data_IF_629613260997
#
_entry.id   IF_629613260997
#
_cell.length_a   1.000
_cell.length_b   1.000
_cell.length_c   1.000
_cell.angle_alpha   90.00
_cell.angle_beta   90.00
_cell.angle_gamma   90.00
#
_symmetry.space_group_name_H-M   'P 1'
#
loop_
_entity.id
_entity.type
_entity.pdbx_description
1 polymer ?
#
# COMPACT_ATOMS: atom_id res chain seq x y z
N UNK A 1 15.54 -26.85 -14.90
CA UNK A 1 16.97 -25.87 -14.54
C UNK A 1 17.40 -25.76 -12.61
N UNK A 2 18.14 -26.07 -12.53
CA UNK A 2 18.22 -26.31 -10.92
C UNK A 2 18.73 -24.72 -10.26
N UNK A 3 18.07 -24.22 -9.72
CA UNK A 3 18.10 -23.38 -8.89
C UNK A 3 18.63 -23.48 -6.93
N UNK A 4 19.23 -22.95 -6.19
CA UNK A 4 19.78 -23.25 -5.03
C UNK A 4 18.34 -22.60 -4.08
N UNK A 5 17.57 -23.46 -3.05
CA UNK A 5 16.37 -22.74 -2.40
C UNK A 5 17.08 -21.42 -1.62
N UNK A 6 18.25 -21.25 -1.31
CA UNK A 6 18.82 -19.87 -1.24
C UNK A 6 18.57 -18.95 -2.00
N UNK A 7 19.30 -18.81 -3.19
CA UNK A 7 18.91 -18.25 -4.08
C UNK A 7 17.64 -17.91 -5.18
N UNK A 8 16.29 -18.21 -4.31
CA UNK A 8 15.16 -17.97 -5.14
C UNK A 8 13.93 -17.69 -4.27
N UNK A 9 12.90 -16.75 -4.31
CA UNK A 9 12.23 -16.46 -3.25
C UNK A 9 10.87 -17.16 -4.24
N UNK A 10 10.30 -18.45 -4.17
CA UNK A 10 9.32 -18.86 -4.40
C UNK A 10 8.19 -18.63 -3.90
N UNK A 11 6.79 -18.95 -4.63
CA UNK A 11 5.83 -18.74 -4.11
C UNK A 11 5.19 -17.49 -4.11
N UNK A 12 5.57 -16.45 -4.53
CA UNK A 12 4.76 -15.11 -4.61
C UNK A 12 4.11 -14.99 -5.29
N UNK A 13 3.04 -13.92 -4.99
CA UNK A 13 1.70 -13.80 -6.11
C UNK A 13 1.58 -12.28 -5.90
N UNK A 14 1.34 -11.65 -7.22
CA UNK A 14 0.87 -10.33 -7.97
C UNK A 14 -0.69 -10.44 -8.34
N UNK A 15 -1.43 -9.06 -7.90
CA UNK A 15 -2.24 -9.09 -8.12
C UNK A 15 -2.64 -7.49 -8.61
N UNK A 16 -2.14 -6.48 -8.01
CA UNK A 16 -2.02 -5.50 -8.37
C UNK A 16 -1.30 -4.80 -9.73
N UNK A 17 -1.66 -5.12 -10.42
CA UNK A 17 -0.83 -5.00 -11.95
C UNK A 17 0.12 -4.18 -11.64
N UNK A 18 1.48 -4.74 -10.99
CA UNK A 18 2.71 -4.55 -10.73
C UNK A 18 3.89 -5.57 -11.79
N UNK A 19 3.25 -6.45 -11.93
CA UNK A 19 4.45 -6.92 -12.87
C UNK A 19 3.49 -7.27 -14.49
N UNK A 20 3.92 -7.11 -15.40
CA UNK A 20 3.65 -7.38 -16.59
C UNK A 20 4.74 -8.85 -17.15
N UNK A 21 3.84 -9.13 -18.45
CA UNK A 21 4.62 -10.38 -19.11
C UNK A 21 5.74 -9.14 -20.06
N UNK A 22 6.81 -9.98 -19.77
CA UNK A 22 7.54 -9.00 -20.95
C UNK A 22 7.59 -9.06 -22.46
N UNK A 23 6.80 -10.35 -22.84
CA UNK A 23 6.62 -10.60 -23.91
C UNK A 23 5.93 -9.40 -24.72
N UNK A 24 4.19 -9.81 -24.10
CA UNK A 24 3.07 -9.18 -24.61
C UNK A 24 2.65 -8.28 -23.93
N UNK A 25 3.45 -7.55 -22.52
CA UNK A 25 3.68 -6.34 -21.95
C UNK A 25 2.20 -6.03 -21.18
N UNK A 26 1.22 -7.50 -21.00
CA UNK A 26 -0.19 -7.78 -20.32
C UNK A 26 0.28 -7.65 -18.90
N UNK A 27 -0.83 -7.13 -18.34
CA UNK A 27 -0.83 -7.27 -16.76
C UNK A 27 -0.86 -8.79 -16.30
N UNK A 28 0.32 -9.18 -15.73
CA UNK A 28 0.61 -10.31 -15.16
C UNK A 28 -0.42 -10.77 -13.10
N UNK A 29 -1.16 -11.31 -13.51
CA UNK A 29 -1.66 -11.62 -11.81
C UNK A 29 -1.91 -13.14 -12.03
N UNK A 30 -1.50 -13.65 -10.67
CA UNK A 30 -1.25 -15.10 -10.41
C UNK A 30 0.09 -15.43 -9.71
N UNK A 31 0.90 -16.44 -9.04
CA UNK A 31 1.84 -17.11 -8.66
C UNK A 31 3.09 -16.40 -9.65
N UNK A 32 4.23 -15.63 -9.10
CA UNK A 32 5.56 -15.85 -9.26
C UNK A 32 6.63 -15.89 -8.68
N UNK A 33 7.94 -16.54 -9.04
CA UNK A 33 9.21 -16.53 -8.28
C UNK A 33 10.50 -15.63 -8.50
N UNK A 34 10.88 -15.05 -7.68
CA UNK A 34 11.89 -14.20 -7.97
C UNK A 34 13.16 -14.42 -7.78
N UNK A 35 14.23 -14.73 -8.59
CA UNK A 35 15.22 -14.81 -8.71
C UNK A 35 16.24 -14.22 -7.94
N UNK A 36 17.38 -14.86 -7.06
CA UNK A 36 18.51 -13.66 -6.91
C UNK A 36 19.49 -12.91 -7.56
N UNK A 37 19.02 -13.19 -8.83
CA UNK A 37 19.16 -12.19 -10.09
C UNK A 37 18.39 -10.67 -9.99
N UNK A 38 16.99 -10.43 -9.41
CA UNK A 38 16.05 -9.92 -9.30
C UNK A 38 14.88 -10.08 -10.40
N UNK A 39 15.40 -10.94 -11.26
CA UNK A 39 14.69 -11.57 -12.29
C UNK A 39 12.73 -12.61 -11.80
N UNK A 40 11.70 -11.85 -12.56
CA UNK A 40 10.66 -12.65 -12.01
C UNK A 40 10.27 -13.61 -13.21
N UNK A 41 9.26 -14.43 -12.71
CA UNK A 41 9.09 -15.00 -13.18
C UNK A 41 7.41 -16.47 -12.92
N UNK A 42 6.66 -16.51 -13.94
CA UNK A 42 5.28 -17.05 -13.58
C UNK A 42 5.40 -18.28 -12.53
N UNK A 43 4.50 -18.88 -12.05
CA UNK A 43 4.34 -20.01 -11.41
C UNK A 43 4.86 -19.62 -9.80
N UNK A 44 4.82 -20.68 -9.17
CA UNK A 44 5.28 -20.95 -7.64
C UNK A 44 6.91 -21.67 -7.21
N UNK A 45 7.10 -22.02 -8.54
CA UNK A 45 8.40 -22.32 -8.64
C UNK A 45 9.17 -22.58 -10.08
N UNK A 46 10.44 -22.94 -10.24
CA UNK A 46 10.70 -22.86 -11.20
C UNK A 46 10.87 -24.31 -12.13
N UNK A 47 9.75 -25.16 -11.40
CA UNK A 47 9.47 -27.04 -12.01
C UNK A 47 8.24 -26.15 -12.27
N UNK A 48 7.12 -25.14 -11.95
CA UNK A 48 5.94 -24.88 -12.25
C UNK A 48 6.10 -24.57 -13.70
N UNK A 49 5.86 -24.64 -14.76
CA UNK A 49 6.20 -24.70 -15.98
C UNK A 49 4.42 -24.14 -16.54
N UNK A 50 4.35 -22.58 -17.36
CA UNK A 50 5.48 -21.94 -17.49
C UNK A 50 5.94 -21.17 -17.18
N UNK A 51 7.45 -20.76 -16.94
CA UNK A 51 8.58 -19.84 -16.55
C UNK A 51 8.43 -18.90 -17.34
N UNK A 52 7.38 -17.79 -17.41
CA UNK A 52 7.04 -17.18 -18.57
C UNK A 52 8.18 -15.56 -17.50
N UNK A 53 8.80 -15.10 -18.18
CA UNK A 53 9.94 -13.58 -17.60
C UNK A 53 8.41 -12.70 -17.62
N UNK A 54 8.64 -11.94 -16.16
CA UNK A 54 7.72 -10.97 -15.48
C UNK A 54 9.06 -9.67 -15.26
N UNK A 55 8.57 -8.69 -16.05
CA UNK A 55 8.99 -7.35 -15.28
C UNK A 55 8.12 -6.65 -14.58
N UNK A 56 8.74 -6.14 -13.88
CA UNK A 56 7.78 -5.21 -12.78
C UNK A 56 7.43 -4.44 -13.68
N UNK A 57 6.32 -3.77 -13.75
CA UNK A 57 6.13 -2.05 -14.06
C UNK A 57 6.97 -1.29 -13.06
N UNK A 58 7.18 -0.70 -13.88
CA UNK A 58 7.94 0.59 -12.61
C UNK A 58 6.56 1.10 -12.25
N UNK A 59 6.21 0.98 -11.28
CA UNK A 59 5.30 2.20 -10.42
C UNK A 59 6.77 3.02 -10.72
N UNK A 60 5.72 4.40 -11.16
CA UNK A 60 6.06 5.84 -10.78
C UNK A 60 5.72 5.88 -9.10
N UNK A 61 6.23 4.63 -8.36
CA UNK A 61 6.55 4.77 -7.19
C UNK A 61 7.44 5.74 -7.00
N UNK A 62 7.16 7.42 -7.18
CA UNK A 62 7.04 8.18 -6.04
C UNK A 62 6.84 7.16 -4.79
N UNK A 63 7.79 6.65 -3.71
CA UNK A 63 7.74 6.75 -2.17
C UNK A 63 7.80 7.96 -2.02
N UNK A 64 6.61 8.79 -2.05
CA UNK A 64 6.82 10.10 -1.41
C UNK A 64 7.22 9.83 0.29
N UNK A 65 7.81 9.82 1.01
CA UNK A 65 8.55 10.53 1.75
C UNK A 65 7.49 11.60 2.10
N UNK A 66 6.83 11.75 3.21
CA UNK A 66 6.44 12.96 3.97
C UNK A 66 7.42 13.79 4.28
N UNK A 67 7.98 14.55 3.71
CA UNK A 67 8.50 15.83 3.71
C UNK A 67 8.10 16.99 3.47
N UNK A 68 7.10 17.50 3.79
CA UNK A 68 5.86 18.31 3.38
C UNK A 68 5.92 19.13 5.09
N UNK A 69 6.96 19.64 5.04
CA UNK A 69 7.07 20.72 6.29
C UNK A 69 6.31 22.16 6.68
N UNK A 70 5.16 21.91 7.40
CA UNK A 70 4.47 22.72 8.03
C UNK A 70 4.97 23.64 8.48
N UNK A 71 6.00 23.23 9.64
CA UNK A 71 6.33 24.32 10.72
C UNK A 71 7.46 24.25 10.65
N UNK A 72 8.68 25.24 9.84
CA UNK A 72 9.64 25.90 10.04
C UNK A 72 9.62 26.94 10.91
N UNK A 73 9.79 26.97 11.95
CA UNK A 73 10.45 28.28 12.62
C UNK A 73 11.33 28.91 11.53
N UNK A 74 11.88 29.65 10.70
CA UNK A 74 12.55 30.44 9.79
C UNK A 74 14.20 30.17 10.17
N UNK A 75 14.07 29.36 11.47
CA UNK A 75 15.84 29.56 12.04
C UNK A 75 15.92 28.23 12.05
N UNK A 76 15.82 27.27 11.19
CA UNK A 76 16.07 25.53 11.50
C UNK A 76 16.18 25.14 10.05
N UNK A 77 17.65 24.99 9.75
CA UNK A 77 18.12 24.35 8.84
C UNK A 77 18.08 24.44 7.15
N UNK A 78 17.87 26.19 7.04
CA UNK A 78 18.91 27.21 5.74
C UNK A 78 19.79 27.32 6.55
N UNK A 79 21.18 27.81 5.34
CA UNK A 79 22.27 28.79 5.91
C UNK A 79 20.77 30.15 5.78
N UNK A 80 21.58 30.75 6.80
CA UNK A 80 20.92 32.29 6.46
C UNK A 80 20.28 33.30 5.49
N UNK A 81 19.56 33.24 4.42
CA UNK A 81 19.29 34.18 3.88
C UNK A 81 18.76 35.18 4.69
N UNK A 82 19.22 35.46 5.67
CA UNK A 82 19.43 36.60 6.57
C UNK A 82 20.95 37.21 6.84
N UNK A 83 21.93 36.61 5.84
CA UNK A 83 23.42 37.49 5.68
C UNK A 83 22.55 39.22 5.05
N UNK A 84 21.39 39.29 3.92
CA UNK A 84 21.52 39.99 3.33
C UNK A 84 20.53 40.58 2.96
N UNK A 85 19.37 40.67 3.86
CA UNK A 85 18.24 41.45 4.20
C UNK A 85 17.88 42.58 4.88
N UNK A 86 18.20 43.90 4.16
CA UNK A 86 17.78 45.27 5.43
C UNK A 86 16.41 44.77 5.14
N UNK A 87 15.63 43.90 6.18
CA UNK A 87 13.33 43.84 5.62
C UNK A 87 13.33 44.90 6.51
N UNK A 88 12.64 46.30 6.10
CA UNK A 88 12.45 46.82 6.93
C UNK A 88 11.20 46.93 8.13
N UNK A 89 11.18 46.81 9.18
CA UNK A 89 10.15 46.76 10.38
C UNK A 89 10.37 44.86 10.63
N UNK A 90 11.92 44.63 10.88
CA UNK A 90 12.50 43.49 11.63
C UNK A 90 13.39 43.58 12.76
N UNK A 91 13.21 43.20 13.72
CA UNK A 91 13.64 43.47 14.67
C UNK A 91 14.46 41.90 15.55
N UNK A 92 15.34 41.70 15.61
CA UNK A 92 15.62 39.96 16.16
C UNK A 92 15.38 40.31 17.77
N UNK A 93 15.67 40.93 18.28
CA UNK A 93 14.89 41.23 19.61
C UNK A 93 13.32 41.13 19.77
N UNK A 94 12.64 41.11 18.95
CA UNK A 94 11.15 41.05 18.54
C UNK A 94 10.73 39.79 18.73
N UNK A 95 11.03 38.81 18.34
CA UNK A 95 11.33 37.32 18.15
C UNK A 95 12.10 36.28 18.96
N UNK A 96 13.01 36.44 19.52
CA UNK A 96 13.98 36.57 20.80
C UNK A 96 13.04 36.52 21.69
N UNK A 97 12.22 37.83 21.71
CA UNK A 97 11.00 38.03 23.13
C UNK A 97 9.69 37.36 22.73
N UNK A 98 8.96 37.19 21.79
CA UNK A 98 8.21 36.31 21.31
C UNK A 98 8.48 34.79 21.71
N UNK A 99 9.44 34.06 21.39
CA UNK A 99 9.97 32.86 21.48
C UNK A 99 10.01 32.72 22.73
N UNK A 100 10.63 33.52 23.68
CA UNK A 100 10.33 33.26 25.23
C UNK A 100 9.57 33.82 25.87
N UNK A 101 8.26 34.36 25.59
CA UNK A 101 7.20 34.36 26.21
C UNK A 101 6.53 33.23 25.79
N UNK A 102 6.24 32.60 24.61
CA UNK A 102 5.66 31.05 24.16
C UNK A 102 6.26 30.22 24.91
N UNK A 103 7.87 29.81 25.53
CA UNK A 103 8.60 28.82 25.42
C UNK A 103 8.87 28.07 24.11
N UNK A 104 8.88 28.59 23.26
CA UNK A 104 9.86 27.58 21.94
C UNK A 104 11.71 28.07 22.50
N UNK A 105 12.09 26.79 22.78
CA UNK A 105 13.77 26.57 22.41
C UNK A 105 14.34 26.96 21.31
N UNK A 106 14.52 28.01 20.72
CA UNK A 106 15.34 28.67 19.01
C UNK A 106 16.19 27.78 18.59
N UNK A 107 16.91 26.64 20.16
CA UNK A 107 17.86 26.26 19.67
C UNK A 107 17.45 24.68 18.91
N UNK A 108 16.02 24.48 19.25
CA UNK A 108 15.69 22.93 18.96
C UNK A 108 14.65 23.34 17.68
N UNK A 109 14.40 22.02 16.52
CA UNK A 109 13.95 22.53 15.28
C UNK A 109 12.12 22.32 15.83
N UNK A 110 11.62 23.23 15.22
CA UNK A 110 10.24 22.89 15.63
C UNK A 110 9.34 22.21 14.22
N UNK A 111 10.52 21.58 13.07
CA UNK A 111 9.60 21.57 11.90
C UNK A 111 9.06 19.87 12.61
N UNK A 112 7.62 20.09 11.67
CA UNK A 112 6.68 18.87 12.03
C UNK A 112 6.29 18.52 10.36
N UNK A 113 5.89 17.12 10.29
CA UNK A 113 5.81 16.52 9.19
C UNK A 113 3.99 16.34 9.35
N UNK A 114 4.05 16.23 7.90
CA UNK A 114 2.39 15.94 7.69
C UNK A 114 2.08 14.71 7.13
N UNK A 115 0.75 14.09 7.65
CA UNK A 115 1.00 12.60 7.01
C UNK A 115 0.77 12.71 5.39
N UNK A 116 1.13 11.73 4.68
CA UNK A 116 0.63 11.85 3.43
C UNK A 116 0.09 10.74 2.87
N UNK A 117 -0.64 10.30 2.11
CA UNK A 117 -1.25 9.18 0.99
C UNK A 117 -0.04 7.81 1.57
N UNK A 118 -0.79 7.23 1.59
CA UNK A 118 0.11 5.73 1.33
C UNK A 118 -0.71 4.80 0.37
N UNK A 119 -0.06 3.56 -0.04
CA UNK A 119 -0.59 2.38 -0.56
C UNK A 119 -0.51 1.34 0.32
N UNK A 120 -1.11 0.39 1.31
CA UNK A 120 -0.91 -0.52 1.70
C UNK A 120 -0.91 -1.86 0.77
N UNK A 121 -0.29 -2.78 0.86
CA UNK A 121 -0.17 -4.10 0.56
C UNK A 121 -0.15 -4.69 1.12
N UNK A 122 -1.43 -6.05 1.11
CA UNK A 122 -1.35 -7.04 1.42
C UNK A 122 -0.34 -8.12 1.43
N UNK A 123 0.28 -8.95 2.33
CA UNK A 123 0.81 -9.99 1.92
C UNK A 123 0.32 -11.56 1.76
N UNK A 124 1.33 -12.30 1.87
CA UNK A 124 0.77 -13.85 2.07
C UNK A 124 -0.38 -14.31 2.94
N UNK A 125 0.26 -14.08 4.20
CA UNK A 125 -0.31 -14.09 5.62
C UNK A 125 -1.64 -13.62 5.43
N UNK A 126 -2.10 -12.46 5.15
CA UNK A 126 -2.93 -11.74 5.16
C UNK A 126 -4.01 -12.13 4.07
N UNK A 127 -3.82 -12.88 2.98
CA UNK A 127 -4.68 -13.71 1.96
C UNK A 127 -5.24 -15.20 2.36
N UNK A 128 -4.07 -15.54 3.44
CA UNK A 128 -4.14 -17.12 4.54
C UNK A 128 -5.34 -16.65 5.17
N UNK A 129 -5.03 -15.43 5.94
CA UNK A 129 -6.14 -14.96 6.90
C UNK A 129 -7.58 -14.56 5.93
N UNK A 130 -7.41 -14.18 5.36
CA UNK A 130 -8.24 -13.64 4.42
C UNK A 130 -8.62 -11.88 4.40
N UNK A 131 -7.80 -11.18 5.44
CA UNK A 131 -7.93 -9.82 5.64
C UNK A 131 -6.64 -9.59 6.29
N UNK A 132 -6.92 -8.26 6.03
CA UNK A 132 -6.05 -7.00 6.78
C UNK A 132 -6.25 -5.92 7.47
N UNK A 133 -5.41 -5.31 7.98
CA UNK A 133 -5.83 -3.99 8.37
C UNK A 133 -5.30 -2.84 7.52
N UNK A 134 -6.24 -1.96 7.73
CA UNK A 134 -6.08 -0.48 6.93
C UNK A 134 -5.83 0.53 7.72
N UNK A 135 -5.31 1.28 7.64
CA UNK A 135 -4.94 2.67 8.19
C UNK A 135 -4.91 3.53 7.75
N UNK A 136 -5.76 5.01 8.30
CA UNK A 136 -6.41 6.05 7.95
C UNK A 136 -6.14 7.36 9.09
N UNK A 137 -6.12 8.53 8.25
CA UNK A 137 -6.51 9.43 9.27
C UNK A 137 -7.83 10.33 8.34
N UNK A 138 -8.36 11.63 9.50
CA UNK A 138 -8.91 12.17 8.18
C UNK A 138 -8.71 13.83 8.99
N UNK A 139 -8.85 14.84 8.31
CA UNK A 139 -8.26 16.56 9.20
C UNK A 139 -9.81 16.56 10.27
N UNK A 140 -9.23 17.06 11.18
CA UNK A 140 -10.39 17.61 11.88
C UNK A 140 -11.47 18.35 12.03
N UNK A 141 -10.87 19.64 10.48
CA UNK A 141 -11.92 20.63 10.40
C UNK A 141 -12.28 20.61 8.39
N UNK A 142 -11.71 19.29 7.91
CA UNK A 142 -12.33 19.03 6.44
C UNK A 142 -12.48 17.33 6.32
N UNK A 143 -13.30 17.09 5.62
CA UNK A 143 -13.95 15.56 4.89
C UNK A 143 -12.61 15.49 3.91
N UNK A 144 -10.98 15.62 4.53
CA UNK A 144 -9.87 15.27 3.34
C UNK A 144 -9.46 13.87 4.12
N UNK A 145 -9.44 13.03 3.69
CA UNK A 145 -9.42 11.41 4.10
C UNK A 145 -7.77 11.33 3.29
N UNK A 146 -6.64 10.51 4.02
CA UNK A 146 -5.56 9.80 3.75
C UNK A 146 -5.14 8.43 4.36
N UNK A 147 -4.86 7.79 3.36
CA UNK A 147 -4.62 6.55 3.72
C UNK A 147 -3.10 6.23 4.24
N UNK A 148 -2.82 5.43 5.25
CA UNK A 148 -1.41 5.37 5.94
C UNK A 148 -0.73 4.43 5.88
N UNK A 149 0.44 4.09 6.38
CA UNK A 149 1.22 2.76 6.90
C UNK A 149 1.07 3.09 7.79
N UNK A 150 1.36 1.81 8.70
CA UNK A 150 1.36 1.66 10.00
C UNK A 150 1.88 2.48 10.57
N UNK A 151 3.56 3.23 10.26
CA UNK A 151 4.51 3.16 10.91
C UNK A 151 3.67 5.30 11.10
N UNK A 152 3.26 5.52 10.29
CA UNK A 152 3.08 6.98 10.27
C UNK A 152 1.42 6.76 11.02
N UNK A 153 0.88 5.92 11.29
CA UNK A 153 0.04 6.36 11.74
C UNK A 153 0.00 5.81 13.41
N UNK A 154 0.76 4.86 13.59
CA UNK A 154 1.13 4.82 15.11
C UNK A 154 1.69 6.11 15.03
N UNK A 155 2.53 7.16 15.00
CA UNK A 155 3.09 8.22 15.35
C UNK A 155 1.93 9.09 15.77
N UNK A 156 1.13 8.95 14.40
CA UNK A 156 0.01 10.14 14.37
C UNK A 156 -0.64 9.62 16.07
N UNK A 157 -1.02 8.07 16.21
CA UNK A 157 -1.83 7.96 17.09
C UNK A 157 -1.19 7.93 18.29
N UNK A 158 0.27 8.40 18.54
CA UNK A 158 1.28 8.29 20.32
C UNK A 158 1.10 9.86 19.85
N UNK A 159 0.48 10.68 19.18
CA UNK A 159 0.97 11.98 19.27
C UNK A 159 2.41 12.57 19.50
N UNK A 160 2.88 11.86 18.90
CA UNK A 160 4.51 12.51 18.32
C UNK A 160 5.04 13.34 17.67
N UNK A 161 5.17 14.37 18.42
CA UNK A 161 6.30 15.85 17.92
C UNK A 161 6.67 15.74 17.03
N UNK A 162 7.31 14.67 16.07
CA UNK A 162 7.60 14.83 14.76
C UNK A 162 6.61 15.24 13.79
N UNK A 163 5.35 14.57 14.28
CA UNK A 163 4.12 14.93 13.04
C UNK A 163 3.13 16.21 13.84
N UNK A 164 2.60 16.86 12.38
CA UNK A 164 1.55 17.86 13.54
C UNK A 164 0.07 17.09 13.28
N UNK A 165 0.27 15.88 14.58
CA UNK A 165 -0.79 15.27 14.89
C UNK A 165 -2.17 15.99 15.46
N UNK A 166 -2.25 17.25 15.85
CA UNK A 166 -3.67 18.54 16.17
C UNK A 166 -4.68 18.27 15.15
N UNK A 167 -3.94 18.14 13.78
CA UNK A 167 -4.98 18.51 12.44
C UNK A 167 -5.59 17.35 12.58
N UNK A 168 -5.34 15.90 12.59
CA UNK A 168 -6.01 14.69 12.02
C UNK A 168 -6.41 13.70 13.58
N UNK A 169 -7.74 13.20 13.05
CA UNK A 169 -8.34 12.40 13.61
C UNK A 169 -7.97 11.00 12.97
N UNK A 170 -7.34 10.13 13.77
CA UNK A 170 -6.47 8.34 12.82
C UNK A 170 -7.69 7.36 12.99
N UNK A 171 -8.05 6.62 12.44
CA UNK A 171 -8.67 5.21 12.68
C UNK A 171 -8.05 4.12 11.48
N UNK A 172 -8.85 3.26 11.74
CA UNK A 172 -7.96 2.03 11.26
C UNK A 172 -9.53 0.88 10.89
N UNK A 173 -9.97 0.02 10.03
CA UNK A 173 -10.42 -0.75 9.40
C UNK A 173 -9.53 -2.03 9.38
N UNK A 174 -10.71 -3.30 9.57
CA UNK A 174 -10.34 -4.82 9.00
C UNK A 174 -10.98 -4.71 7.63
N UNK A 175 -9.93 -4.90 7.00
CA UNK A 175 -10.53 -4.98 5.05
C UNK A 175 -10.73 -6.56 4.70
N UNK A 176 -11.89 -7.58 4.42
CA UNK A 176 -11.78 -8.52 3.62
C UNK A 176 -11.47 -8.22 2.63
N UNK A 177 -10.47 -9.63 2.17
CA UNK A 177 -9.89 -9.94 0.50
C UNK A 177 -9.48 -11.11 0.07
N UNK A 178 -10.26 -12.27 0.95
CA UNK A 178 -11.00 -13.59 0.31
C UNK A 178 -12.33 -13.92 0.62
N UNK A 179 -12.68 -15.16 -0.23
CA UNK A 179 -13.93 -15.36 0.16
C UNK A 179 -15.00 -15.32 -0.60
N UNK A 180 -16.26 -15.48 -0.50
CA UNK A 180 -17.36 -15.33 -1.71
C UNK A 180 -17.65 -14.03 -1.78
N UNK A 181 -17.48 -13.61 -3.26
CA UNK A 181 -17.31 -11.80 -3.72
C UNK A 181 -18.05 -11.15 -2.97
N UNK A 182 -19.65 -11.57 -3.41
CA UNK A 182 -20.60 -11.03 -2.71
C UNK A 182 -20.48 -10.72 -1.61
N UNK A 183 -20.53 -11.28 -0.74
CA UNK A 183 -20.32 -11.40 0.69
C UNK A 183 -18.58 -10.40 1.51
N UNK A 184 -18.21 -10.54 0.33
CA UNK A 184 -16.49 -9.37 0.78
C UNK A 184 -17.19 -8.30 0.52
N UNK A 185 -18.02 -7.63 -0.79
CA UNK A 185 -17.79 -6.53 -0.69
C UNK A 185 -19.22 -6.04 -0.09
N UNK A 186 -20.12 -6.96 0.51
CA UNK A 186 -21.03 -6.78 1.41
C UNK A 186 -20.36 -5.82 2.44
N UNK A 187 -19.37 -6.76 3.10
CA UNK A 187 -18.97 -6.87 4.31
C UNK A 187 -18.09 -5.44 4.19
N UNK A 188 -17.24 -5.62 3.83
CA UNK A 188 -16.23 -3.85 3.30
C UNK A 188 -17.25 -2.90 3.32
N UNK A 189 -18.02 -2.83 2.58
CA UNK A 189 -19.04 -1.71 3.24
C UNK A 189 -19.89 -1.31 3.66
N UNK A 190 -20.44 -2.16 4.76
CA UNK A 190 -20.82 -2.18 6.14
C UNK A 190 -20.13 -1.57 6.91
N UNK A 191 -18.76 -2.26 6.66
CA UNK A 191 -17.56 -1.90 7.45
C UNK A 191 -17.09 -0.02 7.48
N UNK A 192 -17.21 0.22 6.30
CA UNK A 192 -17.29 1.73 5.69
C UNK A 192 -18.32 2.74 6.29
N UNK A 193 -19.56 1.80 6.05
CA UNK A 193 -20.15 2.72 6.83
C UNK A 193 -21.03 2.63 8.25
N UNK A 194 -20.80 1.65 9.14
CA UNK A 194 -20.13 1.75 10.49
C UNK A 194 -19.26 2.96 10.97
N UNK A 195 -17.76 2.83 9.90
CA UNK A 195 -16.75 3.77 10.76
C UNK A 195 -17.08 5.20 10.57
N UNK A 196 -17.94 5.33 9.50
CA UNK A 196 -18.46 6.76 9.30
C UNK A 196 -18.99 7.23 10.13
N UNK A 197 -20.31 6.49 10.76
CA UNK A 197 -21.21 6.32 11.88
C UNK A 197 -20.68 6.72 12.86
N UNK A 198 -19.74 6.07 13.37
CA UNK A 198 -18.84 5.63 14.70
C UNK A 198 -17.91 7.05 14.88
N UNK A 199 -17.19 8.01 13.76
CA UNK A 199 -16.80 8.63 13.35
C UNK A 199 -17.37 9.99 12.75
N UNK A 200 -18.82 10.29 13.55
CA UNK A 200 -19.98 11.19 12.72
C UNK A 200 -19.49 11.69 11.51
N UNK A 201 -18.83 11.69 10.62
CA UNK A 201 -18.09 12.01 8.99
C UNK A 201 -18.62 11.57 8.13
N UNK A 202 -18.78 11.96 6.97
CA UNK A 202 -18.83 11.54 5.89
C UNK A 202 -17.64 11.53 4.85
N UNK A 203 -18.04 10.48 3.73
CA UNK A 203 -17.04 10.92 2.84
C UNK A 203 -16.16 9.80 2.50
N UNK A 204 -16.30 9.36 3.11
CA UNK A 204 -15.22 7.77 3.90
C UNK A 204 -15.61 6.90 2.56
N UNK A 205 -16.15 6.75 2.51
CA UNK A 205 -16.76 5.95 0.78
C UNK A 205 -16.49 6.53 -0.30
N UNK A 206 -16.73 7.76 -0.51
CA UNK A 206 -16.18 8.35 -1.65
C UNK A 206 -14.56 8.58 -1.71
N UNK A 207 -13.85 8.38 -0.98
CA UNK A 207 -12.56 8.54 -0.86
C UNK A 207 -12.01 7.21 -1.13
N UNK A 208 -12.75 6.12 -0.84
CA UNK A 208 -12.44 4.39 -1.35
C UNK A 208 -13.02 4.18 -2.40
N UNK A 209 -13.53 5.77 -3.24
CA UNK A 209 -14.57 5.23 -4.75
C UNK A 209 -15.23 4.74 -4.66
N UNK A 210 -15.88 3.86 -3.80
CA UNK A 210 -16.93 2.87 -3.28
C UNK A 210 -16.25 1.39 -3.93
N UNK A 211 -14.97 1.12 -4.14
CA UNK A 211 -14.29 0.05 -4.24
C UNK A 211 -14.04 -0.93 -3.19
N UNK A 212 -15.33 -1.95 -3.07
CA UNK A 212 -15.37 -2.67 -1.82
C UNK A 212 -14.52 -3.38 -1.88
N UNK A 213 -13.86 -4.07 -3.12
CA UNK A 213 -13.10 -5.53 -3.83
C UNK A 213 -11.82 -4.93 -3.94
N UNK A 214 -11.41 -3.90 -3.66
CA UNK A 214 -10.09 -3.64 -2.97
C UNK A 214 -8.96 -4.91 -3.08
N UNK A 215 -8.26 -5.15 -3.53
CA UNK A 215 -7.61 -6.45 -2.96
C UNK A 215 -7.76 -7.59 -2.96
N UNK A 216 -9.30 -7.61 -3.12
CA UNK A 216 -10.02 -9.17 -3.28
C UNK A 216 -9.68 -10.21 -4.00
N UNK A 217 -9.63 -11.34 -3.68
CA UNK A 217 -8.82 -12.35 -4.78
C UNK A 217 -10.06 -13.37 -4.78
N UNK A 218 -9.81 -13.85 -5.66
CA UNK A 218 -10.87 -14.99 -6.39
C UNK A 218 -10.98 -16.35 -5.72
N UNK A 219 -11.48 -17.18 -4.51
CA UNK A 219 -11.58 -18.17 -4.26
C UNK A 219 -12.13 -18.78 -5.23
N UNK A 220 -12.55 -18.96 -6.16
CA UNK A 220 -13.59 -20.06 -7.27
C UNK A 220 -12.70 -19.51 -8.32
N UNK A 221 -12.45 -20.99 -9.02
CA UNK A 221 -11.51 -21.08 -10.54
C UNK A 221 -12.16 -20.89 -11.85
N UNK A 222 -13.76 -20.55 -11.08
CA UNK A 222 -14.42 -20.24 -12.55
C UNK A 222 -14.29 -18.21 -12.44
N UNK A 223 -14.01 -17.77 -11.76
CA UNK A 223 -13.77 -16.26 -11.36
C UNK A 223 -12.32 -15.69 -11.81
N UNK A 224 -11.73 -16.74 -12.22
CA UNK A 224 -10.20 -16.37 -12.51
C UNK A 224 -10.36 -15.77 -14.14
N UNK A 225 -9.31 -14.82 -14.59
CA UNK A 225 -9.47 -14.34 -15.59
C UNK A 225 -9.27 -15.50 -16.85
N UNK A 226 -10.09 -15.66 -18.09
CA UNK A 226 -9.47 -16.66 -18.76
C UNK A 226 -8.32 -17.14 -19.16
N UNK A 227 -7.94 -18.32 -19.05
CA UNK A 227 -6.62 -18.85 -18.78
C UNK A 227 -5.96 -18.68 -20.13
N UNK A 228 -4.82 -18.25 -20.16
CA UNK A 228 -3.96 -18.81 -21.82
C UNK A 228 -4.12 -19.85 -22.66
N UNK A 229 -4.42 -19.64 -23.41
CA UNK A 229 -4.68 -20.86 -24.82
C UNK A 229 -3.63 -21.59 -24.31
N UNK A 230 -4.06 -23.13 -23.72
CA UNK A 230 -3.61 -24.39 -23.51
C UNK A 230 -3.51 -24.42 -22.06
N UNK A 231 -4.01 -23.52 -21.31
CA UNK A 231 -3.86 -23.90 -19.80
C UNK A 231 -5.04 -23.72 -19.12
N UNK A 232 -5.26 -24.04 -18.04
CA UNK A 232 -6.95 -24.54 -17.15
C UNK A 232 -6.58 -24.03 -15.50
N UNK A 233 -7.26 -23.83 -15.08
CA UNK A 233 -6.98 -23.17 -13.71
C UNK A 233 -7.52 -25.11 -13.16
N UNK A 234 -6.87 -25.10 -11.86
CA UNK A 234 -6.71 -26.34 -11.06
C UNK A 234 -7.98 -25.71 -9.72
N UNK A 235 -8.86 -26.32 -8.93
CA UNK A 235 -9.56 -26.97 -8.08
C UNK A 235 -8.80 -25.82 -7.10
N UNK A 236 -7.37 -25.80 -6.83
CA UNK A 236 -6.63 -24.53 -5.81
C UNK A 236 -6.72 -23.39 -6.38
N UNK A 237 -7.22 -22.74 -7.57
CA UNK A 237 -6.67 -21.79 -8.48
C UNK A 237 -5.55 -21.79 -9.21
N UNK A 238 -4.24 -23.14 -9.09
CA UNK A 238 -3.10 -22.62 -9.42
C UNK A 238 -3.59 -22.64 -10.99
N UNK A 239 -2.75 -22.28 -12.29
CA UNK A 239 -2.88 -22.47 -13.55
C UNK A 239 -1.81 -23.80 -13.88
N UNK A 240 -2.56 -24.91 -14.56
CA UNK A 240 -1.70 -25.80 -15.23
C UNK A 240 -1.72 -25.99 -16.92
N UNK A 241 -0.80 -26.87 -17.19
CA UNK A 241 -0.87 -27.21 -18.92
C UNK A 241 -1.94 -28.44 -19.37
N UNK A 242 -2.38 -28.38 -20.32
CA UNK A 242 -3.61 -29.70 -20.31
C UNK A 242 -2.61 -30.55 -20.60
N UNK A 243 -1.51 -30.71 -21.22
CA UNK A 243 -0.09 -31.76 -20.76
C UNK A 243 0.15 -32.42 -19.49
N UNK A 244 0.56 -31.08 -18.77
CA UNK A 244 0.73 -31.58 -17.22
C UNK A 244 -0.29 -32.45 -16.56
N UNK A 245 -1.58 -32.17 -16.58
CA UNK A 245 -2.70 -32.23 -16.13
C UNK A 245 -2.75 -33.56 -16.42
N UNK A 246 -2.66 -34.39 -17.97
CA UNK A 246 -2.80 -35.32 -18.46
C UNK A 246 -1.74 -36.37 -17.79
N UNK A 247 -0.56 -35.77 -17.56
CA UNK A 247 0.84 -36.68 -17.30
C UNK A 247 0.71 -36.67 -16.17
N UNK A 248 -0.29 -35.94 -15.36
CA UNK A 248 -0.33 -36.00 -13.50
C UNK A 248 -1.61 -37.18 -12.78
N UNK A 249 -2.84 -36.77 -13.70
CA UNK A 249 -4.05 -37.09 -13.21
C UNK A 249 -4.57 -38.13 -14.28
N UNK A 250 -4.16 -38.26 -15.50
CA UNK A 250 -4.74 -39.26 -16.95
C UNK A 250 -5.65 -38.66 -17.80
N UNK A 251 -5.52 -38.92 -19.00
CA UNK A 251 -6.75 -38.33 -19.98
C UNK A 251 -9.08 -38.71 -19.35
N UNK A 252 -8.93 -39.02 -18.26
CA UNK A 252 -10.38 -39.51 -17.57
C UNK A 252 -11.03 -38.51 -16.65
N UNK A 253 -10.35 -37.25 -16.56
CA UNK A 253 -10.96 -36.36 -15.45
C UNK A 253 -11.59 -35.30 -16.56
N UNK A 254 -12.68 -35.41 -17.36
CA UNK A 254 -13.62 -34.07 -17.65
C UNK A 254 -14.69 -34.18 -16.39
#
# INVERSE_FOLDING_TARGET
MYIPKNRILTNQYTSDNKLQIKETGEFYRGYYYKTFEGKFFSGKTPNDLPNVELIPVEDVGVTFKPDQVQNEIAYGDFPTIFDEIDTPGYDEGMVVDYARLQGINLNQSTRTLLPTQAYPQPNIDDYELGQFTRYFCVKVNQDIYLELNKEVYDKLKSQDDSYLWQLYQTFKIQWTITGIEEEVQKTNNNIVLIQERRMKRQGFGRFLKFNFLKFYLPTDVNDLPPPPPGYHYMPDGTLMTNKEHRKRFGEDYN
#
